data_IF_816949974632
#
_entry.id   IF_816949974632
#
_cell.length_a   1.000
_cell.length_b   1.000
_cell.length_c   1.000
_cell.angle_alpha   90.00
_cell.angle_beta   90.00
_cell.angle_gamma   90.00
#
_symmetry.space_group_name_H-M   'P 1'
#
loop_
_entity.id
_entity.type
_entity.pdbx_description
1 polymer ?
#
# COMPACT_ATOMS: atom_id res chain seq x y z
N UNK A 1 -6.09 -7.08 -2.68
CA UNK A 1 -4.87 -6.62 -3.12
C UNK A 1 -5.00 -7.81 -4.08
N UNK A 2 -4.60 -6.82 -5.46
CA UNK A 2 -4.42 -7.38 -6.98
C UNK A 2 -3.04 -7.99 -7.08
N UNK A 3 -2.61 -9.21 -7.40
CA UNK A 3 -1.19 -9.68 -7.73
C UNK A 3 -0.43 -8.61 -8.25
N UNK A 4 -0.97 -8.17 -8.65
CA UNK A 4 0.04 -6.88 -9.46
C UNK A 4 0.90 -5.93 -8.47
N UNK A 5 -0.51 -5.56 -7.33
CA UNK A 5 -0.23 -4.49 -6.73
C UNK A 5 0.43 -4.84 -5.48
N UNK A 6 0.32 -6.03 -5.13
CA UNK A 6 1.31 -7.38 -4.29
C UNK A 6 2.70 -6.95 -4.35
N UNK A 7 3.03 -7.63 -5.79
CA UNK A 7 4.71 -7.54 -6.34
C UNK A 7 5.52 -6.10 -5.93
N UNK A 8 4.42 -4.59 -6.89
CA UNK A 8 4.78 -3.53 -6.65
C UNK A 8 5.27 -2.95 -5.12
N UNK A 9 4.36 -3.29 -4.13
CA UNK A 9 4.29 -3.11 -2.92
C UNK A 9 6.11 -3.96 -2.35
N UNK A 10 6.48 -5.11 -2.89
CA UNK A 10 7.32 -5.66 -2.26
C UNK A 10 8.86 -5.50 -3.12
N UNK A 11 8.55 -5.02 -3.83
CA UNK A 11 9.60 -4.40 -5.06
C UNK A 11 9.84 -2.85 -3.98
N UNK A 12 8.71 -1.86 -4.03
CA UNK A 12 8.96 -0.96 -3.12
C UNK A 12 9.53 -1.33 -1.73
N UNK A 13 9.03 -1.70 -1.01
CA UNK A 13 9.33 -1.97 0.62
C UNK A 13 11.05 -2.24 0.73
N UNK A 14 11.25 -3.31 -0.42
CA UNK A 14 12.22 -3.86 -0.68
C UNK A 14 13.32 -3.25 -1.23
N UNK A 15 13.70 -3.47 -2.37
CA UNK A 15 15.36 -2.87 -2.97
C UNK A 15 14.87 -1.36 -3.35
N UNK A 16 13.91 -1.19 -3.69
CA UNK A 16 13.46 0.71 -4.58
C UNK A 16 13.65 1.76 -2.92
N UNK A 17 13.07 1.13 -2.02
CA UNK A 17 13.38 2.32 -0.87
C UNK A 17 15.32 2.28 -0.26
N UNK A 18 15.55 0.67 -0.62
CA UNK A 18 16.65 0.39 0.25
C UNK A 18 17.60 1.33 -0.91
N UNK A 19 17.83 1.72 -1.97
CA UNK A 19 18.19 1.91 -3.02
C UNK A 19 18.31 3.28 -2.81
N UNK A 20 17.25 3.99 -2.88
CA UNK A 20 16.84 4.97 -2.36
C UNK A 20 17.02 5.85 -0.72
N UNK A 21 17.29 5.06 -0.16
CA UNK A 21 17.92 5.80 1.20
C UNK A 21 20.03 5.82 1.19
N UNK A 22 20.24 4.78 0.07
CA UNK A 22 21.88 4.64 0.15
C UNK A 22 22.23 5.62 -1.10
N UNK A 23 21.62 5.95 -2.28
CA UNK A 23 21.86 6.51 -3.04
C UNK A 23 21.26 7.90 -3.77
N UNK A 24 20.20 8.49 -3.00
CA UNK A 24 19.56 9.38 -2.78
C UNK A 24 19.76 10.42 -1.52
N UNK A 25 19.41 9.22 -0.30
CA UNK A 25 19.45 10.02 0.73
C UNK A 25 20.52 10.12 1.53
N UNK A 26 21.72 9.61 0.88
CA UNK A 26 23.09 9.11 1.53
C UNK A 26 23.27 8.87 2.96
N UNK A 27 22.45 7.92 3.21
CA UNK A 27 21.85 7.35 4.52
C UNK A 27 22.44 6.04 4.75
N UNK A 28 22.71 5.44 6.13
CA UNK A 28 22.60 4.41 6.27
C UNK A 28 21.84 3.82 5.85
N UNK A 29 22.11 2.39 6.49
CA UNK A 29 20.42 1.32 5.88
C UNK A 29 19.32 0.94 7.41
N UNK A 30 19.26 1.50 8.32
CA UNK A 30 18.62 2.29 9.24
C UNK A 30 17.55 2.80 8.95
N UNK A 31 17.99 3.81 7.58
CA UNK A 31 17.22 4.68 7.66
C UNK A 31 15.97 3.88 6.69
N UNK A 32 16.27 3.14 6.01
CA UNK A 32 15.22 1.97 5.01
C UNK A 32 14.37 1.81 6.44
N UNK A 33 15.10 1.35 7.86
CA UNK A 33 13.75 0.76 9.03
C UNK A 33 12.98 1.64 8.68
N UNK A 34 13.65 2.98 9.28
CA UNK A 34 12.46 4.13 9.95
C UNK A 34 11.58 4.08 8.38
N UNK A 35 11.67 4.48 7.32
CA UNK A 35 10.79 4.53 6.38
C UNK A 35 9.87 3.45 6.21
N UNK A 36 10.66 2.29 6.13
CA UNK A 36 9.43 1.31 6.50
C UNK A 36 8.57 1.30 8.11
N UNK A 37 8.84 1.76 9.09
CA UNK A 37 8.14 2.03 10.54
C UNK A 37 7.41 2.85 10.19
N UNK A 38 7.72 4.00 9.35
CA UNK A 38 6.60 5.55 9.12
C UNK A 38 5.55 4.87 8.34
N UNK A 39 6.01 4.16 7.10
CA UNK A 39 5.09 3.26 6.31
C UNK A 39 3.71 2.97 7.27
N UNK A 40 3.99 1.98 7.72
CA UNK A 40 2.97 1.31 8.69
C UNK A 40 2.03 1.92 9.77
N UNK A 41 3.26 3.09 10.27
CA UNK A 41 2.71 3.70 11.14
C UNK A 41 1.53 4.80 10.48
N UNK A 42 1.70 5.46 10.04
CA UNK A 42 1.28 6.04 8.84
C UNK A 42 -0.17 5.39 8.42
N UNK A 43 -0.16 4.09 7.75
CA UNK A 43 -1.01 3.28 7.57
C UNK A 43 -2.27 2.94 8.43
N UNK A 44 -1.24 2.59 10.06
CA UNK A 44 -2.57 2.40 10.99
C UNK A 44 -3.38 3.81 11.48
N UNK A 45 -2.70 4.53 11.54
CA UNK A 45 -3.58 6.03 11.79
C UNK A 45 -3.98 6.12 10.50
N UNK A 46 -4.16 6.03 9.20
CA UNK A 46 -4.38 5.99 8.17
C UNK A 46 -5.99 5.49 8.32
N UNK A 47 -5.48 3.99 8.71
CA UNK A 47 -7.17 2.88 8.70
C UNK A 47 -7.33 3.69 9.86
N UNK A 48 -7.74 4.05 10.89
CA UNK A 48 -8.66 4.35 11.95
C UNK A 48 -9.12 5.65 11.72
N UNK A 49 -8.36 6.22 11.03
CA UNK A 49 -8.71 7.98 10.33
C UNK A 49 -10.11 7.50 9.81
N UNK A 50 -9.90 6.70 8.70
CA UNK A 50 -11.12 6.58 8.26
C UNK A 50 -11.84 5.39 8.11
N UNK A 51 -11.59 4.28 9.43
CA UNK A 51 -13.15 3.87 9.98
C UNK A 51 -14.01 4.59 10.72
N UNK A 52 -13.07 5.62 11.34
CA UNK A 52 -14.35 6.22 11.71
C UNK A 52 -15.37 7.40 11.35
N UNK A 53 -14.49 7.94 9.71
CA UNK A 53 -15.37 8.78 8.70
C UNK A 53 -15.61 7.55 7.66
N UNK A 54 -16.52 6.35 7.76
CA UNK A 54 -16.55 5.27 7.00
C UNK A 54 -17.93 5.44 6.67
N UNK A 55 -18.85 6.55 7.37
CA UNK A 55 -20.64 6.13 7.02
C UNK A 55 -20.46 7.49 5.93
N UNK A 56 -19.51 8.36 5.63
CA UNK A 56 -19.75 9.55 4.76
C UNK A 56 -18.73 8.67 3.56
N UNK A 57 -17.99 8.21 3.59
CA UNK A 57 -17.12 7.46 2.42
C UNK A 57 -18.02 6.84 1.79
N UNK A 58 -18.95 5.78 2.46
CA UNK A 58 -20.16 4.98 1.72
C UNK A 58 -21.16 5.62 0.33
N UNK A 59 -20.98 6.82 0.68
CA UNK A 59 -21.97 8.03 -0.68
C UNK A 59 -21.23 8.14 -1.62
N UNK A 60 -19.47 8.02 -1.55
CA UNK A 60 -19.06 8.49 -2.79
C UNK A 60 -17.76 7.36 -2.84
N UNK A 61 -17.73 6.44 -2.76
CA UNK A 61 -16.52 5.59 -2.62
C UNK A 61 -15.97 5.74 -4.20
N UNK A 62 -16.27 5.67 -4.99
CA UNK A 62 -15.04 6.43 -6.61
C UNK A 62 -14.39 7.67 -6.06
N UNK A 63 -15.30 8.44 -5.91
CA UNK A 63 -14.40 10.10 -5.37
C UNK A 63 -13.51 9.70 -4.81
N UNK A 64 -13.56 8.92 -3.64
CA UNK A 64 -12.50 8.47 -2.19
C UNK A 64 -11.40 8.04 -3.65
N UNK A 65 -11.90 7.03 -3.99
CA UNK A 65 -10.63 6.03 -4.92
C UNK A 65 -9.60 7.16 -5.62
N UNK A 66 -10.68 8.31 -6.44
CA UNK A 66 -9.94 9.17 -7.78
C UNK A 66 -9.26 9.79 -6.77
N UNK A 67 -9.67 10.75 -5.97
CA UNK A 67 -8.94 11.99 -5.09
C UNK A 67 -7.97 11.39 -4.23
N UNK A 68 -7.65 10.20 -3.51
CA UNK A 68 -6.84 9.78 -2.88
C UNK A 68 -5.87 9.19 -3.70
N UNK A 69 -6.02 8.45 -5.00
CA UNK A 69 -5.07 8.43 -5.93
C UNK A 69 -4.32 9.34 -6.37
N UNK A 70 -4.87 10.58 -6.93
CA UNK A 70 -4.17 11.63 -6.84
C UNK A 70 -3.30 12.39 -5.73
N UNK A 71 -3.81 12.23 -4.75
CA UNK A 71 -3.24 13.07 -3.94
C UNK A 71 -2.24 12.08 -3.54
N UNK A 72 -1.44 10.52 -3.51
CA UNK A 72 -0.66 9.94 -3.41
C UNK A 72 0.16 10.11 -4.63
N UNK A 73 0.29 10.22 -5.90
CA UNK A 73 0.49 10.22 -6.82
C UNK A 73 1.78 11.34 -6.75
N UNK A 74 0.73 12.40 -5.92
CA UNK A 74 1.54 13.52 -5.88
C UNK A 74 2.21 13.40 -4.73
N UNK A 75 1.83 12.82 -3.59
CA UNK A 75 3.22 12.32 -2.25
C UNK A 75 4.19 12.04 -2.79
N UNK A 76 4.13 10.93 -4.12
CA UNK A 76 4.75 9.55 -4.53
C UNK A 76 6.00 10.55 -5.21
N UNK A 77 5.48 11.50 -6.07
CA UNK A 77 6.66 12.29 -6.75
C UNK A 77 7.41 13.24 -5.82
N UNK A 78 6.74 14.09 -4.82
CA UNK A 78 7.49 14.86 -3.79
C UNK A 78 8.77 13.16 -3.29
N UNK A 79 8.04 12.75 -2.98
CA UNK A 79 8.93 11.62 -2.28
C UNK A 79 10.56 11.36 -3.16
N UNK A 80 9.98 10.97 -4.77
CA UNK A 80 11.40 10.76 -5.25
C UNK A 80 11.93 11.80 -5.46
N UNK A 81 11.78 12.91 -5.77
CA UNK A 81 12.44 14.32 -5.95
C UNK A 81 13.14 14.89 -4.18
N UNK A 82 12.60 13.97 -3.47
CA UNK A 82 13.16 14.47 -1.88
C UNK A 82 14.61 14.01 -1.64
N UNK A 83 15.67 14.68 -1.40
CA UNK A 83 16.75 14.41 -0.56
C UNK A 83 16.89 14.26 1.06
N UNK A 84 16.19 14.59 1.49
CA UNK A 84 16.11 14.70 3.13
C UNK A 84 15.17 13.85 3.78
N UNK A 85 16.07 13.07 4.49
CA UNK A 85 15.81 12.31 5.27
C UNK A 85 14.47 12.44 6.14
N UNK A 86 14.33 13.43 6.65
CA UNK A 86 13.07 13.28 7.89
C UNK A 86 11.70 14.23 6.83
N UNK A 87 12.09 14.23 5.71
CA UNK A 87 11.03 14.92 4.87
C UNK A 87 10.09 13.46 4.40
N UNK A 88 11.20 12.65 3.92
CA UNK A 88 10.73 11.27 3.52
C UNK A 88 10.37 10.86 4.49
N UNK A 89 10.33 10.71 5.58
CA UNK A 89 9.41 10.54 7.01
C UNK A 89 7.91 10.61 7.13
N UNK A 90 7.98 11.98 6.68
CA UNK A 90 6.36 12.96 7.06
C UNK A 90 6.20 12.36 5.63
N UNK A 91 6.18 12.38 4.89
CA UNK A 91 5.97 11.68 3.54
C UNK A 91 4.87 10.62 3.34
N UNK A 92 5.85 9.34 3.72
CA UNK A 92 5.58 8.48 4.03
C UNK A 92 4.20 7.83 5.10
N UNK A 93 4.40 8.84 6.39
CA UNK A 93 3.44 8.98 7.15
C UNK A 93 2.01 9.25 6.58
N UNK A 94 1.84 10.84 5.75
CA UNK A 94 0.99 11.20 5.05
C UNK A 94 0.57 10.37 4.20
N UNK A 95 1.20 9.92 3.85
CA UNK A 95 0.48 8.85 2.22
C UNK A 95 -0.30 7.70 2.96
N UNK A 96 -0.10 7.32 4.08
CA UNK A 96 -0.28 6.33 4.35
C UNK A 96 -2.27 6.75 4.71
N UNK A 97 -3.14 7.91 5.33
CA UNK A 97 -4.19 7.78 5.32
C UNK A 97 -5.16 7.42 3.72
N UNK A 98 -4.11 8.15 2.76
CA UNK A 98 -4.51 8.07 1.31
C UNK A 98 -4.59 6.92 0.75
N UNK A 99 -3.88 5.93 1.13
CA UNK A 99 -3.41 4.64 0.47
C UNK A 99 -4.85 4.23 1.21
N UNK A 100 -5.04 4.17 2.42
CA UNK A 100 -6.30 3.52 3.17
C UNK A 100 -7.22 3.84 2.51
N UNK A 101 -7.91 5.40 1.93
CA UNK A 101 -8.76 5.63 1.89
C UNK A 101 -8.58 5.24 0.40
N UNK A 102 -8.58 4.74 -0.35
CA UNK A 102 -7.94 4.36 -1.64
C UNK A 102 -8.58 2.76 -1.94
N UNK A 103 -7.68 2.05 -0.67
CA UNK A 103 -8.37 0.97 -0.35
C UNK A 103 -9.33 -0.13 0.02
N UNK A 104 -9.98 0.87 1.17
CA UNK A 104 -10.93 0.08 1.64
C UNK A 104 -12.33 0.96 0.88
N UNK A 105 -12.14 2.01 0.00
CA UNK A 105 -12.96 2.13 -1.01
C UNK A 105 -12.85 1.41 -2.40
N UNK A 106 -11.92 1.30 -2.58
CA UNK A 106 -12.12 0.29 -4.04
C UNK A 106 -12.55 -1.08 -3.35
N UNK A 107 -12.61 -1.97 -2.07
CA UNK A 107 -12.55 -3.14 -2.01
C UNK A 107 -14.33 -2.91 -1.39
N UNK A 108 -14.46 -1.78 -0.75
CA UNK A 108 -16.37 -1.43 -1.06
C UNK A 108 -17.07 -1.55 -2.06
N UNK A 109 -16.39 -0.71 -2.65
CA UNK A 109 -17.34 -0.88 -4.15
C UNK A 109 -17.01 -2.00 -5.03
N UNK A 110 -15.87 -3.22 -5.28
CA UNK A 110 -16.25 -4.14 -5.58
C UNK A 110 -16.99 -5.29 -4.72
N UNK A 111 -16.79 -4.98 -3.15
CA UNK A 111 -17.63 -5.68 -2.70
C UNK A 111 -19.39 -5.14 -2.80
N UNK A 112 -19.83 -4.24 -3.74
CA UNK A 112 -20.92 -3.70 -3.57
C UNK A 112 -21.90 -3.99 -5.10
N UNK A 113 -20.47 -4.38 -6.06
CA UNK A 113 -20.61 -4.62 -7.40
C UNK A 113 -20.63 -6.41 -7.34
N UNK A 114 -20.23 -6.79 -6.55
CA UNK A 114 -20.26 -8.24 -6.34
C UNK A 114 -21.36 -9.32 -5.81
N UNK A 115 -22.02 -9.87 -6.21
CA UNK A 115 -22.91 -11.03 -5.44
C UNK A 115 -22.36 -11.67 -4.56
N UNK A 116 -22.86 -11.63 -3.03
CA UNK A 116 -21.86 -12.30 -1.99
C UNK A 116 -21.62 -13.56 -2.21
N UNK A 117 -21.47 -14.20 -2.78
CA UNK A 117 -20.98 -15.77 -2.76
C UNK A 117 -20.26 -16.04 -3.90
N UNK A 118 -19.93 -15.32 -5.34
CA UNK A 118 -18.43 -15.27 -6.18
C UNK A 118 -17.38 -14.87 -5.22
N UNK A 119 -17.49 -13.64 -4.37
CA UNK A 119 -16.11 -12.78 -4.39
C UNK A 119 -15.02 -13.37 -3.23
N UNK A 120 -15.89 -13.91 -2.04
CA UNK A 120 -14.97 -14.79 -0.77
C UNK A 120 -14.35 -15.98 -1.16
N UNK A 121 -14.98 -16.44 -2.40
CA UNK A 121 -14.43 -17.58 -3.31
C UNK A 121 -13.22 -17.55 -4.18
N UNK A 122 -13.19 -16.77 -4.87
CA UNK A 122 -12.36 -15.50 -5.59
C UNK A 122 -10.69 -15.67 -5.15
N UNK A 123 -11.43 -15.05 -4.10
CA UNK A 123 -10.33 -14.34 -3.15
C UNK A 123 -9.40 -16.20 -1.91
N UNK A 124 -10.02 -16.61 -1.61
CA UNK A 124 -9.49 -17.95 -1.49
C UNK A 124 -9.30 -18.92 -2.20
N UNK A 125 -9.41 -19.13 -3.65
CA UNK A 125 -9.05 -19.42 -4.74
C UNK A 125 -7.62 -18.87 -5.27
N UNK A 126 -7.78 -17.63 -5.16
CA UNK A 126 -6.39 -16.57 -5.77
C UNK A 126 -5.15 -16.93 -4.55
N UNK A 127 -5.59 -17.12 -3.11
CA UNK A 127 -4.60 -16.73 -1.91
C UNK A 127 -4.17 -18.54 -1.99
N UNK A 128 -5.09 -19.42 -1.98
CA UNK A 128 -4.10 -20.93 -2.40
C UNK A 128 -3.01 -21.21 -3.26
N UNK A 129 -3.73 -20.59 -4.80
CA UNK A 129 -3.27 -20.55 -5.44
C UNK A 129 -1.52 -19.80 -5.35
N UNK A 130 -1.47 -18.71 -4.78
CA UNK A 130 -0.14 -17.89 -4.73
C UNK A 130 0.27 -18.53 -3.33
N UNK A 131 -0.26 -19.46 -2.76
CA UNK A 131 0.47 -20.34 -1.85
C UNK A 131 1.42 -21.51 -2.23
N UNK A 132 0.39 -22.04 -2.91
CA UNK A 132 1.00 -22.86 -3.70
C UNK A 132 2.12 -22.79 -4.77
N UNK A 133 2.05 -21.98 -5.35
CA UNK A 133 3.26 -21.18 -5.66
C UNK A 133 4.16 -20.66 -5.32
N UNK A 134 4.27 -20.04 -4.36
CA UNK A 134 5.43 -20.16 -2.93
C UNK A 134 6.07 -21.60 -2.84
N UNK A 135 5.20 -22.79 -1.83
CA UNK A 135 5.57 -23.47 -1.81
C UNK A 135 6.65 -24.16 -2.92
N UNK A 136 5.67 -24.32 -4.03
CA UNK A 136 6.31 -24.88 -5.08
C UNK A 136 7.86 -24.52 -5.35
N UNK A 137 8.23 -22.64 -5.56
CA UNK A 137 9.01 -22.01 -5.56
C UNK A 137 10.34 -22.68 -4.32
N UNK A 138 10.10 -22.58 -3.26
CA UNK A 138 11.13 -22.56 -2.25
C UNK A 138 11.17 -24.41 -2.63
N UNK A 139 10.33 -24.88 -2.91
CA UNK A 139 10.89 -26.52 -3.11
C UNK A 139 11.81 -26.63 -4.14
N UNK A 140 11.26 -26.31 -5.24
CA UNK A 140 12.37 -26.03 -6.54
C UNK A 140 13.83 -25.76 -6.17
N UNK A 141 13.86 -25.02 -5.53
CA UNK A 141 14.82 -24.20 -5.23
C UNK A 141 16.52 -25.05 -4.39
N UNK A 142 16.18 -26.20 -4.05
CA UNK A 142 16.98 -26.76 -3.18
C UNK A 142 17.70 -28.65 -4.13
#
# INVERSE_FOLDING_TARGET
MDILEGIASGIWIGGITLVFVKEVLNKGEQWWGFINTSYYAGSILGRILITLFSIKLQKHLIKGIIISSFIVSILVLVYAINTNAWIALVLVVMMGPFYQLRDISQQTYIQKVIVDDTLSKLYADLYYLIFALSVFYYQCDF
#
